data_IF_421309938538
#
_entry.id   IF_421309938538
#
_cell.length_a   1.000
_cell.length_b   1.000
_cell.length_c   1.000
_cell.angle_alpha   90.00
_cell.angle_beta   90.00
_cell.angle_gamma   90.00
#
_symmetry.space_group_name_H-M   'P 1'
#
loop_
_entity.id
_entity.type
_entity.pdbx_description
1 polymer ?
#
# COMPACT_ATOMS: atom_id res chain seq x y z
N UNK A 1 -5.75 -6.45 -19.40
CA UNK A 1 -5.11 -7.61 -18.66
C UNK A 1 -5.03 -7.59 -17.53
N UNK A 2 -5.55 -8.28 -16.42
CA UNK A 2 -5.83 -8.50 -15.15
C UNK A 2 -4.88 -8.06 -14.04
N UNK A 3 -4.36 -7.36 -13.26
CA UNK A 3 -3.26 -7.51 -12.30
C UNK A 3 -2.23 -8.37 -12.52
N UNK A 4 -0.96 -8.69 -12.01
CA UNK A 4 -0.10 -9.91 -12.27
C UNK A 4 -0.41 -10.49 -11.04
N UNK A 5 -0.87 -9.95 -9.95
CA UNK A 5 -0.57 -9.90 -8.79
C UNK A 5 -2.39 -10.89 -7.76
N UNK A 6 -2.57 -11.59 -7.40
CA UNK A 6 -3.91 -11.95 -5.90
C UNK A 6 -4.09 -10.60 -5.26
N UNK A 7 -4.87 -10.17 -4.56
CA UNK A 7 -5.44 -9.40 -3.95
C UNK A 7 -5.72 -9.61 -2.41
N UNK A 8 -5.75 -9.38 -1.34
CA UNK A 8 -6.52 -9.40 -0.06
C UNK A 8 -6.23 -8.30 0.63
N UNK A 9 -7.21 -7.74 1.08
CA UNK A 9 -7.31 -6.46 2.24
C UNK A 9 -8.09 -6.90 3.37
N UNK A 10 -7.29 -6.45 4.50
CA UNK A 10 -8.34 -6.15 5.55
C UNK A 10 -8.28 -5.04 6.52
N UNK A 11 -8.83 -4.89 7.46
CA UNK A 11 -8.35 -3.71 8.59
C UNK A 11 -7.72 -4.75 9.53
N UNK A 12 -6.71 -3.66 10.00
CA UNK A 12 -5.37 -3.97 10.20
C UNK A 12 -5.25 -3.86 11.96
N UNK A 13 -5.19 -4.63 12.65
CA UNK A 13 -4.70 -4.52 13.82
C UNK A 13 -3.46 -3.95 14.21
N UNK A 14 -2.90 -3.25 14.47
CA UNK A 14 -1.79 -2.55 14.83
C UNK A 14 -1.01 -3.52 15.77
N UNK A 15 -1.44 -4.02 16.52
CA UNK A 15 -0.90 -4.88 17.91
C UNK A 15 -0.56 -6.09 17.38
N UNK A 16 -1.22 -6.71 16.31
CA UNK A 16 -1.06 -7.70 16.10
C UNK A 16 -0.10 -7.99 14.65
N UNK A 17 0.90 -6.80 14.29
CA UNK A 17 1.69 -6.70 12.97
C UNK A 17 2.70 -7.61 12.99
N UNK A 18 3.08 -8.73 11.87
CA UNK A 18 4.43 -9.06 11.93
C UNK A 18 5.29 -8.48 12.81
N UNK A 19 6.51 -8.91 13.35
CA UNK A 19 7.52 -8.17 14.40
C UNK A 19 8.41 -7.25 12.82
N UNK A 20 8.67 -7.66 11.94
CA UNK A 20 9.49 -7.03 10.87
C UNK A 20 8.46 -5.27 10.57
N UNK A 21 7.44 -5.59 10.70
CA UNK A 21 6.52 -4.51 10.18
C UNK A 21 6.34 -3.63 11.64
N UNK A 22 6.36 -4.56 12.65
CA UNK A 22 6.09 -3.52 13.64
C UNK A 22 7.37 -2.71 14.29
N UNK A 23 8.53 -3.33 13.85
CA UNK A 23 9.30 -2.49 13.99
C UNK A 23 10.30 -1.46 13.73
N UNK A 24 9.89 -1.80 12.06
CA UNK A 24 9.74 -0.56 10.85
C UNK A 24 8.56 0.41 11.61
N UNK A 25 7.56 0.47 11.47
CA UNK A 25 6.51 1.36 11.98
C UNK A 25 7.21 2.09 13.16
N UNK A 26 7.76 1.26 14.23
CA UNK A 26 8.39 1.85 15.82
C UNK A 26 9.39 3.17 14.98
N UNK A 27 9.94 2.51 14.87
CA UNK A 27 11.36 3.34 14.25
C UNK A 27 11.15 4.57 13.34
N UNK A 28 9.76 4.47 12.37
CA UNK A 28 9.68 5.63 11.49
C UNK A 28 8.79 6.26 12.22
N UNK A 29 8.39 6.09 13.36
CA UNK A 29 7.05 7.02 14.53
C UNK A 29 8.09 8.04 14.95
N UNK A 30 9.09 6.92 15.92
CA UNK A 30 10.01 7.36 16.25
C UNK A 30 11.10 8.57 15.95
N UNK A 31 11.72 8.54 14.57
CA UNK A 31 12.09 9.53 13.96
C UNK A 31 11.19 10.71 13.28
N UNK A 32 10.14 10.23 13.31
CA UNK A 32 8.92 11.51 12.37
C UNK A 32 8.31 12.17 13.49
N UNK A 33 8.60 11.77 14.68
CA UNK A 33 7.45 12.10 16.06
C UNK A 33 6.19 11.87 15.89
N UNK A 34 5.66 10.97 15.20
CA UNK A 34 4.74 10.62 14.95
C UNK A 34 3.67 9.26 16.24
N UNK A 35 2.80 9.93 16.89
CA UNK A 35 2.07 9.13 17.72
C UNK A 35 1.27 8.02 16.89
N UNK A 36 1.72 6.61 16.65
CA UNK A 36 0.74 5.41 16.23
C UNK A 36 0.05 5.11 17.43
N UNK A 37 -0.67 5.03 17.24
CA UNK A 37 -1.85 4.03 18.46
C UNK A 37 -2.63 2.76 17.83
N UNK A 38 -3.01 2.02 18.28
CA UNK A 38 -3.86 0.72 18.33
C UNK A 38 -5.22 1.15 17.48
N UNK A 39 -5.95 2.14 18.03
CA UNK A 39 -7.20 3.02 17.44
C UNK A 39 -7.40 3.62 15.63
N UNK A 40 -5.53 4.35 15.21
CA UNK A 40 -6.06 4.70 14.02
C UNK A 40 -6.54 3.52 13.55
N UNK A 41 -6.64 4.44 12.10
CA UNK A 41 -7.56 2.95 10.98
C UNK A 41 -6.33 2.91 10.37
N UNK A 42 -6.39 1.65 10.08
CA UNK A 42 -5.13 0.71 8.85
C UNK A 42 -6.01 -0.44 8.49
N UNK A 43 -4.97 -0.71 7.26
CA UNK A 43 -5.80 -1.54 6.31
C UNK A 43 -4.51 -2.00 6.06
N UNK A 44 -4.19 -3.78 6.22
CA UNK A 44 -3.41 -4.37 5.57
C UNK A 44 -3.57 -5.33 4.06
N UNK A 45 -2.77 -5.23 2.69
CA UNK A 45 -3.04 -5.74 1.88
C UNK A 45 -2.06 -6.99 1.34
N UNK A 46 -2.23 -8.35 1.79
CA UNK A 46 -1.19 -9.01 1.09
C UNK A 46 -1.43 -8.71 -0.65
N UNK A 47 -0.50 -9.33 -1.37
CA UNK A 47 -0.08 -9.08 -2.54
C UNK A 47 1.08 -10.17 -3.04
N UNK A 48 -0.14 -11.43 -3.53
CA UNK A 48 0.45 -12.41 -4.12
C UNK A 48 1.30 -12.39 -5.56
N UNK A 49 2.50 -12.98 -5.47
CA UNK A 49 3.14 -12.75 -7.44
C UNK A 49 3.17 -14.40 -7.62
N UNK A 50 1.96 -14.98 -8.33
CA UNK A 50 1.91 -16.23 -8.96
C UNK A 50 3.03 -16.67 -9.52
N UNK A 51 3.51 -17.75 -10.20
CA UNK A 51 4.33 -18.33 -11.24
C UNK A 51 4.05 -17.55 -12.71
N UNK A 52 4.68 -17.70 -13.41
CA UNK A 52 4.13 -17.02 -14.84
C UNK A 52 3.61 -18.09 -15.33
N UNK A 53 2.38 -17.61 -16.05
CA UNK A 53 1.34 -18.59 -17.00
C UNK A 53 2.04 -18.90 -18.11
N UNK A 54 2.96 -18.70 -18.45
CA UNK A 54 3.48 -19.34 -19.46
C UNK A 54 4.40 -20.18 -19.64
N UNK A 55 4.54 -21.30 -20.57
CA UNK A 55 5.26 -22.34 -20.28
C UNK A 55 6.83 -22.37 -20.09
N UNK A 56 7.23 -21.15 -21.04
CA UNK A 56 8.82 -20.95 -20.86
C UNK A 56 9.22 -20.05 -20.14
N UNK A 57 8.20 -19.48 -19.53
CA UNK A 57 8.13 -18.19 -17.89
C UNK A 57 8.31 -19.68 -16.84
N UNK A 58 7.39 -20.67 -16.55
CA UNK A 58 7.28 -21.51 -16.01
C UNK A 58 8.96 -22.31 -15.64
N UNK A 59 9.29 -22.77 -16.91
CA UNK A 59 10.20 -23.72 -17.01
C UNK A 59 11.82 -22.84 -16.47
N UNK A 60 11.71 -21.39 -16.57
CA UNK A 60 12.86 -20.67 -15.66
C UNK A 60 12.38 -20.21 -14.75
N UNK A 61 11.37 -20.74 -13.77
CA UNK A 61 10.59 -20.53 -12.80
C UNK A 61 10.51 -18.85 -12.20
N UNK A 62 9.85 -18.35 -13.73
CA UNK A 62 9.66 -17.08 -13.79
C UNK A 62 8.41 -16.85 -12.58
N UNK A 63 8.59 -15.42 -12.15
CA UNK A 63 7.11 -15.06 -11.78
C UNK A 63 6.24 -14.29 -12.60
N UNK A 64 4.86 -14.16 -12.55
CA UNK A 64 4.27 -13.32 -13.62
C UNK A 64 4.78 -11.88 -13.41
N UNK A 65 4.90 -11.37 -12.31
CA UNK A 65 5.61 -10.32 -12.60
C UNK A 65 7.09 -10.20 -11.90
N UNK A 66 7.98 -10.32 -13.15
CA UNK A 66 8.95 -10.39 -13.03
C UNK A 66 10.46 -9.57 -12.35
N UNK A 67 9.40 -7.89 -11.97
CA UNK A 67 10.00 -6.94 -12.32
C UNK A 67 10.21 -7.07 -10.45
N UNK A 68 9.14 -7.47 -9.63
CA UNK A 68 9.02 -7.67 -8.15
C UNK A 68 9.83 -9.16 -7.91
N UNK A 69 10.84 -8.60 -7.04
CA UNK A 69 11.77 -9.91 -6.73
C UNK A 69 11.00 -10.69 -5.56
N UNK A 70 9.91 -10.30 -4.39
CA UNK A 70 9.10 -10.89 -3.90
C UNK A 70 7.78 -11.84 -4.36
N UNK A 71 7.59 -13.11 -3.97
CA UNK A 71 6.65 -13.88 -4.41
C UNK A 71 5.58 -13.31 -3.76
N UNK A 72 5.48 -12.61 -2.22
CA UNK A 72 4.48 -11.99 -1.86
C UNK A 72 4.68 -10.92 -1.28
N UNK A 73 4.17 -9.69 -0.89
CA UNK A 73 4.70 -8.41 -0.03
C UNK A 73 3.02 -8.09 0.40
N UNK A 74 3.54 -7.33 1.72
CA UNK A 74 2.53 -6.91 2.25
C UNK A 74 2.50 -5.46 2.15
N UNK A 75 1.37 -4.59 2.28
CA UNK A 75 1.57 -3.52 2.27
C UNK A 75 -0.05 -2.61 2.96
N UNK A 76 0.89 -2.35 4.70
CA UNK A 76 0.01 -1.45 5.73
C UNK A 76 0.14 -0.08 5.45
N UNK A 77 -1.74 0.46 5.22
CA UNK A 77 -1.79 1.71 5.08
C UNK A 77 -2.38 2.11 6.70
N UNK A 78 -1.96 3.13 6.96
CA UNK A 78 -2.91 3.93 8.61
C UNK A 78 -2.94 5.40 8.07
N UNK A 79 -4.16 5.84 8.70
CA UNK A 79 -4.73 6.93 8.05
C UNK A 79 -4.34 7.57 9.61
N UNK A 80 -2.93 8.27 9.91
CA UNK A 80 -2.76 9.08 11.26
C UNK A 80 -3.47 10.91 11.36
N UNK A 81 -3.77 11.26 12.04
CA UNK A 81 -4.89 12.76 11.63
C UNK A 81 -3.94 13.18 11.24
N UNK A 82 -2.31 13.83 11.08
CA UNK A 82 -1.89 14.75 10.27
C UNK A 82 -1.01 14.64 9.30
N UNK A 83 -0.65 12.74 9.13
CA UNK A 83 -0.13 12.27 8.44
C UNK A 83 -0.89 10.97 7.73
N UNK A 84 -0.20 10.56 5.80
CA UNK A 84 -0.40 8.99 5.56
C UNK A 84 0.51 8.65 5.96
N UNK A 85 0.66 7.24 6.49
CA UNK A 85 2.05 6.37 6.53
C UNK A 85 1.46 4.94 5.78
N UNK A 86 2.67 4.46 5.04
CA UNK A 86 3.04 3.37 4.35
C UNK A 86 3.77 2.70 4.74
N UNK A 87 3.19 0.84 5.23
CA UNK A 87 4.43 0.38 4.93
C UNK A 87 4.33 -0.74 4.62
N UNK A 88 5.73 -1.22 3.69
CA UNK A 88 5.58 -2.72 2.87
C UNK A 88 6.58 -3.41 3.72
N UNK A 89 6.28 -4.52 3.36
CA UNK A 89 7.35 -5.84 3.84
C UNK A 89 7.39 -7.03 2.69
N UNK A 90 8.40 -7.33 2.63
CA UNK A 90 8.45 -8.42 1.40
C UNK A 90 9.85 -9.14 1.93
N UNK A 91 9.90 -10.70 1.72
CA UNK A 91 10.81 -11.16 2.16
C UNK A 91 12.48 -10.93 1.62
N UNK A 92 12.29 -10.25 0.20
CA UNK A 92 13.43 -10.31 -0.26
C UNK A 92 14.02 -8.59 -0.40
N UNK A 93 13.08 -7.72 -0.62
CA UNK A 93 13.04 -6.19 -0.10
C UNK A 93 13.00 -5.55 1.15
N UNK A 94 13.05 -6.79 2.19
CA UNK A 94 12.59 -6.07 3.64
C UNK A 94 11.80 -5.16 3.65
N UNK A 95 11.79 -4.32 5.35
CA UNK A 95 11.00 -3.33 5.62
C UNK A 95 10.78 -2.16 5.24
N UNK A 96 10.22 -1.08 4.61
CA UNK A 96 10.18 0.03 4.48
C UNK A 96 8.68 0.96 4.88
N UNK A 97 8.76 2.06 5.43
CA UNK A 97 7.99 2.85 5.52
C UNK A 97 8.34 4.25 4.99
N UNK A 98 7.08 4.72 4.29
CA UNK A 98 6.60 5.80 3.75
C UNK A 98 5.74 6.72 4.93
N UNK A 99 6.13 7.98 4.54
CA UNK A 99 4.88 9.03 5.45
C UNK A 99 5.17 10.04 4.31
N UNK A 100 4.16 10.69 4.93
CA UNK A 100 3.34 12.35 3.96
C UNK A 100 2.35 13.14 4.77
N UNK A 101 2.65 14.43 4.95
CA UNK A 101 1.47 15.04 5.52
C UNK A 101 0.50 15.27 4.54
N UNK A 102 -0.56 14.71 5.34
CA UNK A 102 -1.74 14.90 4.62
C UNK A 102 -1.89 15.85 3.87
N UNK A 103 -1.72 17.35 3.94
CA UNK A 103 -1.85 18.28 3.60
C UNK A 103 -1.56 18.47 2.58
N UNK A 104 -0.20 17.81 2.02
CA UNK A 104 1.08 17.90 0.80
C UNK A 104 0.66 16.80 0.07
N UNK A 105 -0.14 15.62 0.18
CA UNK A 105 -0.85 14.91 -0.24
C UNK A 105 -1.50 14.56 -1.36
N UNK A 106 -1.73 14.48 -2.38
CA UNK A 106 -2.34 14.21 -3.57
C UNK A 106 -2.84 12.28 -3.65
N UNK A 107 -4.37 12.29 -3.65
CA UNK A 107 -4.77 10.62 -4.10
C UNK A 107 -5.39 10.73 -5.74
N UNK A 108 -5.11 9.82 -6.20
CA UNK A 108 -5.87 9.92 -7.48
C UNK A 108 -6.76 7.84 -7.60
N UNK A 109 -7.21 7.43 -7.65
CA UNK A 109 -7.82 6.66 -8.04
C UNK A 109 -7.47 5.90 -9.31
N UNK A 110 -6.75 5.02 -9.89
CA UNK A 110 -6.12 4.21 -10.62
C UNK A 110 -6.89 3.03 -10.89
N UNK A 111 -8.06 3.08 -11.79
CA UNK A 111 -8.06 1.92 -12.66
C UNK A 111 -6.38 1.65 -13.95
N UNK A 112 -5.81 0.62 -13.83
CA UNK A 112 -5.36 0.68 -15.10
C UNK A 112 -6.26 0.95 -16.14
N UNK A 113 -5.50 1.86 -17.04
CA UNK A 113 -6.20 2.52 -18.69
C UNK A 113 -5.65 1.60 -19.41
N UNK A 114 -6.04 0.45 -19.61
CA UNK A 114 -5.70 -0.51 -20.79
C UNK A 114 -7.18 -1.57 -21.03
N UNK A 115 -7.96 -1.54 -20.57
CA UNK A 115 -9.01 -2.16 -20.46
C UNK A 115 -10.76 -1.56 -20.72
N UNK A 116 -11.06 -1.52 -22.07
CA UNK A 116 -12.55 -1.42 -22.68
C UNK A 116 -13.66 -2.22 -21.89
N UNK A 117 -13.39 -2.54 -21.06
CA UNK A 117 -13.95 -3.09 -20.25
C UNK A 117 -13.73 -2.51 -18.55
N UNK A 118 -14.56 -2.25 -17.71
CA UNK A 118 -14.49 -1.98 -16.18
C UNK A 118 -14.59 -3.52 -15.98
N UNK A 119 -13.73 -4.31 -15.88
CA UNK A 119 -13.63 -5.10 -14.46
C UNK A 119 -13.03 -4.89 -13.28
N UNK A 120 -13.48 -5.31 -12.57
CA UNK A 120 -13.60 -5.24 -11.31
C UNK A 120 -12.08 -5.87 -10.24
N UNK A 121 -11.25 -5.86 -11.46
CA UNK A 121 -9.99 -6.70 -10.94
C UNK A 121 -8.74 -5.71 -10.17
N UNK A 122 -8.90 -4.59 -10.79
CA UNK A 122 -7.94 -3.71 -10.04
C UNK A 122 -8.10 -2.31 -9.30
N UNK A 123 -8.86 -2.66 -8.26
CA UNK A 123 -8.82 -1.38 -7.60
C UNK A 123 -7.31 -1.43 -6.32
N UNK A 124 -7.04 0.34 -6.48
CA UNK A 124 -6.28 0.75 -5.66
C UNK A 124 -5.81 2.13 -5.72
N UNK A 125 -4.88 2.95 -4.92
CA UNK A 125 -4.84 3.72 -5.30
C UNK A 125 -3.14 4.57 -5.27
N UNK A 126 -2.95 5.57 -6.46
CA UNK A 126 -1.86 6.36 -7.13
C UNK A 126 -1.67 7.42 -5.67
N UNK A 127 -0.82 7.59 -4.97
CA UNK A 127 -0.57 8.57 -3.89
C UNK A 127 1.12 9.19 -4.11
N UNK A 128 0.43 10.94 -4.10
CA UNK A 128 2.01 11.58 -4.66
C UNK A 128 2.08 12.12 -3.40
N UNK A 129 3.31 12.53 -3.55
CA UNK A 129 4.20 13.35 -2.31
C UNK A 129 4.35 12.58 -0.75
N UNK A 130 4.50 11.03 -0.99
CA UNK A 130 5.06 10.57 0.04
C UNK A 130 6.31 10.69 0.00
N UNK A 131 7.38 10.77 0.93
CA UNK A 131 8.22 11.13 1.13
C UNK A 131 9.25 9.76 1.05
N UNK A 132 10.04 9.10 0.33
CA UNK A 132 11.19 7.75 0.92
C UNK A 132 12.37 8.23 2.01
N UNK A 133 12.42 7.60 2.18
CA UNK A 133 13.75 7.94 3.54
C UNK A 133 15.25 8.65 2.84
N UNK A 134 15.01 8.58 1.03
CA UNK A 134 16.46 9.40 0.56
C UNK A 134 15.87 10.89 0.42
N UNK A 135 14.78 11.69 1.37
CA UNK A 135 14.57 12.51 1.57
C UNK A 135 13.31 13.29 0.26
N UNK A 136 13.70 12.16 -0.84
CA UNK A 136 12.58 13.33 -2.25
C UNK A 136 11.28 12.34 -1.84
N UNK A 137 10.30 12.89 -2.52
CA UNK A 137 9.00 12.94 -2.58
C UNK A 137 8.99 12.05 -4.07
N UNK A 138 8.08 11.02 -3.97
CA UNK A 138 7.60 10.15 -4.83
C UNK A 138 5.97 10.12 -5.48
N UNK A 139 5.57 9.14 -6.10
CA UNK A 139 4.02 8.25 -6.17
C UNK A 139 4.58 6.92 -6.22
N UNK A 140 3.59 6.79 -4.90
CA UNK A 140 3.44 5.36 -4.84
C UNK A 140 2.03 4.58 -4.93
N UNK A 141 2.24 3.70 -5.48
CA UNK A 141 0.50 2.91 -5.97
C UNK A 141 0.50 1.62 -4.87
N UNK A 142 -0.42 1.73 -3.96
CA UNK A 142 -1.12 0.95 -3.20
C UNK A 142 -1.92 -0.03 -3.82
N UNK A 143 -1.83 -1.07 -4.46
CA UNK A 143 -2.76 -1.87 -4.62
C UNK A 143 -3.82 -2.44 -3.30
N UNK A 144 -5.25 -2.94 -3.74
CA UNK A 144 -5.90 -3.40 -2.72
C UNK A 144 -6.61 -4.40 -3.27
N UNK A 145 -6.92 -5.08 -2.44
CA UNK A 145 -7.70 -6.85 -2.92
C UNK A 145 -9.08 -6.25 -2.80
N UNK A 146 -10.31 -6.62 -3.39
CA UNK A 146 -11.40 -6.75 -4.03
C UNK A 146 -12.50 -6.64 -2.57
N UNK A 147 -12.01 -7.03 -1.42
CA UNK A 147 -13.35 -6.78 -0.49
C UNK A 147 -13.25 -5.55 -0.14
N UNK A 148 -14.33 -5.39 0.88
CA UNK A 148 -14.94 -4.19 1.41
C UNK A 148 -13.90 -3.44 2.04
N UNK A 149 -13.07 -3.79 2.94
CA UNK A 149 -11.57 -3.59 3.74
C UNK A 149 -10.91 -2.72 2.46
N UNK A 150 -10.67 -3.01 0.98
CA UNK A 150 -9.87 -2.27 0.15
C UNK A 150 -10.69 -0.76 -0.16
N UNK A 151 -11.86 -1.03 -0.21
CA UNK A 151 -13.16 0.34 -0.60
C UNK A 151 -12.82 1.41 0.85
N UNK A 152 -12.79 0.78 1.86
CA UNK A 152 -13.00 1.71 2.62
C UNK A 152 -11.49 2.07 3.09
N UNK A 153 -10.70 1.37 2.65
CA UNK A 153 -9.06 1.93 2.64
C UNK A 153 -9.09 2.91 2.07
N UNK A 154 -9.61 3.00 0.55
CA UNK A 154 -9.29 3.69 -0.41
C UNK A 154 -10.27 4.93 -0.19
N UNK A 155 -11.36 5.08 0.22
CA UNK A 155 -12.53 6.21 0.84
C UNK A 155 -11.87 7.18 2.18
N UNK A 156 -11.49 6.29 3.10
CA UNK A 156 -11.00 6.87 4.34
C UNK A 156 -9.36 7.64 4.12
N UNK A 157 -8.77 7.00 3.21
CA UNK A 157 -7.22 7.86 2.83
C UNK A 157 -7.84 9.19 1.81
N UNK A 158 -9.08 9.52 1.20
CA UNK A 158 -8.78 10.13 0.35
C UNK A 158 -9.95 10.98 1.38
N UNK A 159 -10.97 11.02 2.25
CA UNK A 159 -11.62 11.29 3.29
C UNK A 159 -10.41 12.23 4.04
N UNK A 160 -9.35 11.30 4.39
CA UNK A 160 -8.66 12.25 5.12
C UNK A 160 -7.46 13.47 4.50
N UNK A 161 -7.40 13.11 3.06
CA UNK A 161 -6.51 14.17 2.69
C UNK A 161 -7.92 15.06 2.31
N UNK A 162 -8.66 15.05 1.84
CA UNK A 162 -9.59 15.89 1.45
C UNK A 162 -9.79 16.72 2.91
N UNK A 163 -10.20 16.56 4.09
CA UNK A 163 -10.24 17.11 5.06
C UNK A 163 -9.43 18.07 5.39
N UNK A 164 -7.89 17.38 5.39
CA UNK A 164 -6.68 18.11 5.85
C UNK A 164 -6.60 19.30 4.63
N UNK A 165 -6.91 19.44 3.08
CA UNK A 165 -6.50 20.16 2.52
C UNK A 165 -7.83 21.50 2.67
N UNK A 166 -9.20 21.08 3.09
CA UNK A 166 -10.38 21.93 3.82
C UNK A 166 -10.48 21.42 5.08
N UNK A 167 -9.39 22.61 6.12
CA UNK A 167 -9.80 22.84 7.33
C UNK A 167 -11.32 23.98 7.62
N UNK A 168 -11.84 23.29 7.76
CA UNK A 168 -13.35 24.00 8.69
C UNK A 168 -12.83 25.25 9.44
#
# INVERSE_FOLDING_TARGET
MTSPYRRSTSVADLSDLPPGLRDALRNHAHSHQLAITDGLPAWLTRSENPPSSSLLGRAFKRRANSADPDAEHQTLVIVHPTHLIVAISGAVRGESVLSGPLVALSVARRSIPHADRVSDAEAGLSITGLRIESGDTGSFYVGLGPEPAGQECADAVRAAIDAAKNPG
#
